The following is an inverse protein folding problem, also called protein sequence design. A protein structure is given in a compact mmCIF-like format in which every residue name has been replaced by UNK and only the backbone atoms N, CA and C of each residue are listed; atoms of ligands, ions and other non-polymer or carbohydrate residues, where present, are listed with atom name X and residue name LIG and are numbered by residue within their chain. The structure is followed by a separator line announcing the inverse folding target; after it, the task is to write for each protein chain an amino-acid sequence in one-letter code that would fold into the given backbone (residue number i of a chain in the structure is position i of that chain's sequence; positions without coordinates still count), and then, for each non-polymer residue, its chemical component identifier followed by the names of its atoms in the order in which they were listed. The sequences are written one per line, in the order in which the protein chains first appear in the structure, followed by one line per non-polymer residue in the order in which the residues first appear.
data_IF_535174591259
#
_entry.id   IF_535174591259
#
_cell.length_a   1.000
_cell.length_b   1.000
_cell.length_c   1.000
_cell.angle_alpha   90.00
_cell.angle_beta   90.00
_cell.angle_gamma   90.00
#
_symmetry.space_group_name_H-M   'P 1'
#
loop_
_entity.id
_entity.type
_entity.pdbx_description
1 polymer ?
#
# COMPACT_ATOMS: atom_id res chain seq x y z
N UNK A 1 -40.52 35.49 56.80
CA UNK A 1 -40.97 33.80 58.26
C UNK A 1 -42.54 34.29 57.49
N UNK A 2 -42.65 32.75 57.82
CA UNK A 2 -43.60 31.64 57.65
C UNK A 2 -43.29 30.54 56.38
N UNK A 3 -42.95 29.36 57.12
CA UNK A 3 -43.64 28.26 57.68
C UNK A 3 -43.63 27.30 57.00
N UNK A 4 -43.45 26.19 56.97
CA UNK A 4 -43.87 24.39 56.94
C UNK A 4 -44.71 23.96 56.16
N UNK A 5 -44.51 22.95 55.39
CA UNK A 5 -44.61 21.51 55.98
C UNK A 5 -44.02 20.70 55.04
N UNK A 6 -43.57 19.44 55.84
CA UNK A 6 -43.25 18.30 55.52
C UNK A 6 -44.25 17.42 54.79
N UNK A 7 -44.36 17.06 54.06
CA UNK A 7 -45.26 15.60 53.50
C UNK A 7 -44.09 14.23 53.47
N UNK A 8 -43.74 13.66 54.31
CA UNK A 8 -43.45 12.35 54.20
C UNK A 8 -44.83 11.36 53.63
N UNK A 9 -44.61 10.39 52.51
CA UNK A 9 -44.97 9.60 52.09
C UNK A 9 -44.01 8.59 50.95
N UNK A 10 -44.27 7.63 51.59
CA UNK A 10 -43.22 5.95 51.68
C UNK A 10 -44.53 5.31 50.42
N UNK A 11 -43.72 5.15 49.57
CA UNK A 11 -44.98 3.73 48.55
C UNK A 11 -43.47 3.11 47.80
N UNK A 12 -43.34 1.75 48.31
CA UNK A 12 -43.34 0.78 47.60
C UNK A 12 -41.89 0.76 46.34
N UNK A 13 -41.32 -0.42 47.08
CA UNK A 13 -39.88 -1.13 46.24
C UNK A 13 -40.85 -1.96 45.31
N UNK A 14 -40.22 -1.84 43.76
CA UNK A 14 -40.19 -2.82 42.70
C UNK A 14 -39.49 -2.80 42.13
N UNK A 15 -38.14 -3.66 42.14
CA UNK A 15 -36.97 -3.93 41.57
C UNK A 15 -37.34 -4.68 40.43
N UNK A 16 -37.12 -4.12 39.10
CA UNK A 16 -37.42 -4.91 38.04
C UNK A 16 -35.85 -5.24 37.53
N UNK A 17 -35.41 -6.53 37.77
CA UNK A 17 -34.07 -7.50 37.45
C UNK A 17 -34.62 -7.19 35.67
N UNK A 18 -33.63 -6.28 35.31
CA UNK A 18 -33.57 -6.21 33.79
C UNK A 18 -32.42 -7.59 33.62
N UNK A 19 -32.74 -8.55 33.30
CA UNK A 19 -31.68 -9.85 32.91
C UNK A 19 -30.95 -9.60 31.48
N UNK A 20 -29.79 -9.38 31.78
CA UNK A 20 -28.59 -9.13 30.81
C UNK A 20 -28.81 -10.14 30.34
N UNK A 21 -29.07 -10.45 28.64
CA UNK A 21 -28.36 -11.18 27.79
C UNK A 21 -26.84 -11.65 28.35
N UNK A 22 -27.07 -13.08 28.33
CA UNK A 22 -25.62 -13.70 28.55
C UNK A 22 -25.44 -13.87 26.82
N UNK A 23 -24.15 -13.92 26.24
CA UNK A 23 -23.47 -14.50 25.50
C UNK A 23 -23.90 -13.85 23.80
N UNK A 24 -23.41 -12.82 23.54
CA UNK A 24 -22.57 -12.69 22.25
C UNK A 24 -21.26 -12.43 23.23
N UNK A 25 -20.23 -13.11 22.04
CA UNK A 25 -19.29 -13.13 21.92
C UNK A 25 -18.15 -12.54 20.72
N UNK A 26 -18.69 -10.60 21.11
CA UNK A 26 -17.87 -10.59 19.88
C UNK A 26 -16.45 -10.79 19.97
N UNK A 27 -16.71 -11.77 18.77
CA UNK A 27 -15.26 -11.77 18.30
C UNK A 27 -14.75 -10.49 17.84
N UNK A 28 -13.65 -10.00 18.92
CA UNK A 28 -13.41 -9.20 18.44
C UNK A 28 -12.50 -9.22 17.11
N UNK A 29 -13.00 -8.16 16.49
CA UNK A 29 -12.37 -7.98 15.15
C UNK A 29 -11.06 -7.34 15.41
N UNK A 30 -9.85 -7.98 15.24
CA UNK A 30 -8.52 -7.88 15.09
C UNK A 30 -8.53 -6.16 14.22
N UNK A 31 -7.75 -5.58 14.58
CA UNK A 31 -7.86 -4.16 13.81
C UNK A 31 -7.37 -4.56 12.43
N UNK A 32 -8.83 -3.99 11.93
CA UNK A 32 -8.65 -4.67 10.15
C UNK A 32 -7.62 -3.87 9.48
N UNK A 33 -6.57 -4.62 8.77
CA UNK A 33 -5.15 -4.27 8.06
C UNK A 33 -6.24 -3.34 7.40
N UNK A 34 -5.56 -1.73 7.42
CA UNK A 34 -6.07 -0.38 7.24
C UNK A 34 -6.13 -0.59 5.21
N UNK A 35 -7.20 -0.18 4.74
CA UNK A 35 -7.62 -0.44 3.49
C UNK A 35 -5.73 -0.27 2.48
N UNK A 36 -5.19 0.32 2.60
CA UNK A 36 -3.80 1.24 2.50
C UNK A 36 -2.49 -0.62 2.70
N UNK A 37 -2.63 -1.02 3.68
CA UNK A 37 -1.91 -2.52 4.01
C UNK A 37 -2.30 -3.37 3.28
N UNK A 38 -4.00 -3.34 2.81
CA UNK A 38 -4.42 -4.09 1.99
C UNK A 38 -4.29 -4.38 0.69
N UNK A 39 -3.60 -3.20 0.29
CA UNK A 39 -2.79 -2.45 -1.03
C UNK A 39 -1.35 -3.55 -1.30
N UNK A 40 -0.64 -3.79 -0.09
CA UNK A 40 0.70 -3.75 -0.37
C UNK A 40 1.06 -5.81 -1.18
N UNK A 41 1.99 -5.19 -1.75
CA UNK A 41 2.53 -6.76 -2.18
C UNK A 41 4.02 -6.52 -2.33
N UNK A 42 4.77 -7.31 -1.73
CA UNK A 42 6.18 -7.60 -2.06
C UNK A 42 6.23 -8.70 -3.45
N UNK A 43 7.95 -8.60 -3.37
CA UNK A 43 8.20 -9.30 -4.45
C UNK A 43 9.57 -10.17 -4.05
N UNK A 44 9.70 -11.29 -4.35
CA UNK A 44 10.99 -12.31 -3.87
C UNK A 44 12.27 -11.82 -4.73
N UNK A 45 13.39 -11.42 -3.86
CA UNK A 45 14.49 -10.60 -4.09
C UNK A 45 15.16 -11.46 -4.93
N UNK A 46 15.30 -11.15 -6.04
CA UNK A 46 16.24 -12.13 -7.01
C UNK A 46 17.53 -11.43 -8.03
N UNK A 47 18.42 -10.88 -6.90
CA UNK A 47 19.78 -10.48 -7.33
C UNK A 47 19.65 -9.12 -7.84
N UNK A 48 20.40 -8.13 -8.14
CA UNK A 48 20.09 -6.59 -8.80
C UNK A 48 20.78 -6.75 -10.10
N UNK A 49 19.54 -6.15 -10.96
CA UNK A 49 20.16 -5.74 -12.25
C UNK A 49 19.62 -3.82 -12.28
N UNK A 50 21.07 -3.42 -12.94
CA UNK A 50 21.25 -1.98 -13.16
C UNK A 50 20.34 -1.08 -14.31
N UNK A 51 19.61 -0.23 -13.92
CA UNK A 51 18.86 0.14 -14.66
C UNK A 51 19.21 2.09 -14.60
N UNK A 52 18.64 2.80 -15.61
CA UNK A 52 18.60 4.31 -15.39
C UNK A 52 17.70 4.82 -15.37
N UNK A 53 17.38 5.83 -14.48
CA UNK A 53 16.07 6.65 -14.49
C UNK A 53 16.29 7.79 -15.50
N UNK A 54 15.30 8.36 -15.96
CA UNK A 54 15.34 9.83 -16.50
C UNK A 54 14.88 11.10 -15.80
N UNK A 55 13.99 10.98 -14.81
CA UNK A 55 13.62 11.50 -13.83
C UNK A 55 13.28 10.63 -12.48
N UNK A 56 12.44 11.47 -11.53
CA UNK A 56 12.70 11.12 -10.25
C UNK A 56 10.70 10.21 -10.14
N UNK A 57 11.09 9.02 -10.07
CA UNK A 57 9.92 7.87 -10.37
C UNK A 57 8.97 7.95 -8.64
N UNK A 58 7.73 7.70 -8.68
CA UNK A 58 7.18 7.57 -7.37
C UNK A 58 6.62 6.57 -7.24
N UNK A 59 6.71 5.36 -5.96
CA UNK A 59 6.42 4.22 -6.04
C UNK A 59 5.13 3.95 -5.19
N UNK A 60 4.56 2.92 -5.70
CA UNK A 60 3.16 2.26 -5.76
C UNK A 60 3.73 1.35 -4.42
N UNK A 61 2.55 0.90 -3.67
CA UNK A 61 2.69 -0.21 -2.63
C UNK A 61 2.15 -1.62 -3.47
N UNK A 62 2.00 -1.72 -4.41
CA UNK A 62 1.94 -2.56 -5.88
C UNK A 62 1.73 -2.08 -7.15
N UNK A 63 1.74 -3.16 -7.99
CA UNK A 63 2.09 -3.35 -9.63
C UNK A 63 0.62 -2.45 -10.13
N UNK A 64 -0.63 -2.66 -9.09
CA UNK A 64 -1.88 -2.48 -9.77
C UNK A 64 -2.56 -1.22 -9.21
N UNK A 65 -1.60 -0.25 -8.80
CA UNK A 65 -2.00 1.22 -8.26
C UNK A 65 -2.78 0.74 -7.34
N UNK A 66 -3.22 0.35 -6.51
CA UNK A 66 -3.98 0.25 -5.09
C UNK A 66 -2.98 1.22 -4.41
N UNK A 67 -4.08 1.70 -3.53
CA UNK A 67 -3.54 2.64 -2.39
C UNK A 67 -2.39 4.08 -2.96
N UNK A 68 -2.75 5.32 -1.94
CA UNK A 68 -1.46 5.79 -1.91
C UNK A 68 -0.36 5.84 -1.97
N UNK A 69 0.92 6.84 -2.92
CA UNK A 69 2.31 6.59 -3.08
C UNK A 69 3.49 6.34 -1.90
N UNK A 70 3.60 5.77 -1.55
CA UNK A 70 4.48 4.77 -0.68
C UNK A 70 6.16 6.07 -0.55
N UNK A 71 6.62 6.23 -1.68
CA UNK A 71 7.63 6.77 -1.67
C UNK A 71 8.24 7.22 -3.09
N UNK A 72 9.47 7.29 -3.29
CA UNK A 72 10.25 7.78 -4.51
C UNK A 72 11.71 6.81 -5.09
N UNK A 73 11.59 6.85 -5.90
CA UNK A 73 13.27 6.52 -6.53
C UNK A 73 13.83 7.80 -7.32
N UNK A 74 14.77 8.25 -6.90
CA UNK A 74 15.46 9.47 -7.81
C UNK A 74 16.20 9.03 -9.06
N UNK A 75 16.18 9.94 -9.84
CA UNK A 75 16.72 10.00 -11.19
C UNK A 75 18.39 9.45 -10.87
N UNK A 76 18.88 8.91 -11.85
CA UNK A 76 20.02 8.16 -11.79
C UNK A 76 20.47 6.59 -12.32
N UNK A 77 21.72 6.00 -12.02
CA UNK A 77 21.66 4.96 -12.15
C UNK A 77 21.81 4.13 -10.53
N UNK A 78 20.06 3.24 -11.21
CA UNK A 78 19.69 2.59 -9.87
C UNK A 78 19.61 1.11 -10.05
N UNK A 79 18.97 0.21 -9.20
CA UNK A 79 18.85 -0.95 -9.53
C UNK A 79 17.45 -1.37 -9.32
N UNK A 80 16.99 -2.74 -9.32
CA UNK A 80 15.93 -3.18 -9.62
C UNK A 80 16.24 -5.24 -9.44
N UNK A 81 15.07 -5.27 -8.60
CA UNK A 81 15.04 -7.18 -7.93
C UNK A 81 14.50 -7.72 -9.40
N UNK A 82 13.41 -6.80 -9.86
CA UNK A 82 12.49 -7.82 -11.00
C UNK A 82 11.14 -6.87 -11.26
N UNK A 83 10.80 -7.47 -12.60
CA UNK A 83 9.28 -6.50 -12.99
C UNK A 83 7.91 -7.24 -12.89
N UNK A 84 7.48 -6.61 -13.61
CA UNK A 84 5.93 -7.29 -13.18
C UNK A 84 4.96 -6.85 -14.12
N UNK A 85 4.19 -7.36 -14.98
CA UNK A 85 2.80 -6.37 -15.53
C UNK A 85 1.91 -6.26 -14.90
N UNK A 86 1.16 -4.53 -15.34
CA UNK A 86 0.40 -4.39 -13.95
C UNK A 86 0.15 -2.92 -14.80
N UNK A 87 -0.91 -2.32 -14.08
CA UNK A 87 -1.78 -0.98 -14.26
C UNK A 87 -0.91 -0.19 -15.38
N UNK A 88 -1.58 0.50 -16.30
CA UNK A 88 -0.88 1.48 -17.41
C UNK A 88 -0.61 2.40 -16.52
N UNK A 89 0.79 2.82 -17.15
CA UNK A 89 1.35 4.29 -16.49
C UNK A 89 1.26 4.99 -18.14
N UNK A 90 0.84 6.17 -18.39
CA UNK A 90 0.78 6.74 -19.80
C UNK A 90 1.39 8.46 -19.07
N UNK A 91 2.52 8.65 -20.07
CA UNK A 91 2.91 10.02 -19.83
C UNK A 91 3.06 10.67 -21.44
N UNK A 92 4.17 11.67 -21.09
CA UNK A 92 4.26 12.38 -22.41
C UNK A 92 5.16 11.76 -23.17
N UNK A 93 6.41 10.76 -22.74
CA UNK A 93 7.22 10.01 -23.61
C UNK A 93 6.43 8.47 -23.91
N UNK A 94 5.47 8.43 -23.88
CA UNK A 94 4.85 6.77 -23.92
C UNK A 94 4.44 6.49 -22.75
N UNK A 95 3.68 4.97 -23.14
CA UNK A 95 2.77 3.98 -21.86
C UNK A 95 3.70 2.98 -21.76
N UNK A 96 3.65 2.68 -20.47
CA UNK A 96 4.68 0.97 -19.87
C UNK A 96 3.36 0.72 -18.52
N UNK A 97 3.27 -0.15 -18.82
CA UNK A 97 2.20 -1.58 -18.17
C UNK A 97 3.81 -2.41 -17.26
N UNK A 98 5.29 -2.47 -17.38
CA UNK A 98 5.85 -3.26 -16.19
C UNK A 98 6.31 -2.16 -14.94
N UNK A 99 6.27 -2.70 -14.26
CA UNK A 99 6.42 -2.37 -12.55
C UNK A 99 7.74 -2.99 -12.31
N UNK A 100 8.82 -2.13 -11.58
CA UNK A 100 9.64 -2.99 -10.98
C UNK A 100 9.85 -2.51 -9.61
N UNK A 101 9.87 -3.46 -8.97
CA UNK A 101 10.29 -3.79 -7.63
C UNK A 101 11.64 -3.55 -6.91
N UNK A 102 11.95 -2.72 -6.25
CA UNK A 102 13.18 -2.20 -6.09
C UNK A 102 13.42 -1.55 -4.20
N UNK A 103 14.19 -1.06 -3.35
CA UNK A 103 14.48 -0.49 -2.97
C UNK A 103 14.47 1.11 -3.11
N UNK A 104 13.85 1.84 -1.97
CA UNK A 104 13.69 3.33 -2.56
C UNK A 104 14.10 4.20 -1.68
N UNK A 105 14.62 5.26 -1.79
CA UNK A 105 15.59 6.38 -1.65
C UNK A 105 14.92 7.21 -0.72
N UNK A 106 13.60 7.81 -1.05
CA UNK A 106 12.70 8.22 0.12
C UNK A 106 11.09 7.18 0.21
N UNK A 107 10.84 7.10 1.96
CA UNK A 107 9.26 6.43 2.21
C UNK A 107 9.89 5.14 2.55
N UNK A 108 9.00 4.78 2.13
CA UNK A 108 9.24 3.04 2.39
C UNK A 108 10.28 2.30 2.06
N UNK A 109 11.21 1.21 2.60
CA UNK A 109 11.74 0.45 2.41
C UNK A 109 11.87 0.28 0.65
N UNK A 110 11.06 -0.53 0.57
CA UNK A 110 10.65 -1.00 -0.91
C UNK A 110 9.49 0.03 -1.24
N UNK A 111 9.33 -0.85 -2.96
CA UNK A 111 8.15 -0.57 -3.74
C UNK A 111 8.25 -0.90 -4.93
N UNK A 112 6.98 -0.30 -5.89
CA UNK A 112 6.92 -0.66 -6.87
C UNK A 112 6.74 0.52 -7.90
N UNK A 113 7.74 0.67 -9.15
CA UNK A 113 8.22 2.13 -9.89
C UNK A 113 7.77 1.28 -11.07
N UNK A 114 7.23 2.53 -12.03
CA UNK A 114 6.89 2.33 -13.48
C UNK A 114 7.76 2.20 -14.06
N UNK A 115 8.56 1.55 -14.64
CA UNK A 115 9.43 1.13 -16.30
C UNK A 115 9.13 2.38 -16.97
N UNK A 116 7.90 2.97 -17.02
CA UNK A 116 8.07 4.09 -17.89
C UNK A 116 8.88 4.95 -17.85
N UNK A 117 9.67 5.29 -16.54
CA UNK A 117 10.95 6.00 -16.13
C UNK A 117 12.20 5.72 -16.43
N UNK A 118 12.41 4.50 -17.41
CA UNK A 118 13.66 3.87 -17.57
C UNK A 118 14.22 4.80 -18.79
N UNK A 119 15.59 5.13 -19.28
CA UNK A 119 16.23 5.55 -20.32
C UNK A 119 16.70 4.40 -21.04
N UNK A 120 17.63 4.57 -21.79
CA UNK A 120 18.74 4.15 -22.24
C UNK A 120 18.00 3.20 -23.94
N UNK A 121 19.14 2.98 -24.48
CA UNK A 121 18.44 1.74 -25.57
C UNK A 121 17.88 0.66 -25.25
N UNK A 122 16.68 0.58 -26.17
CA UNK A 122 15.61 -0.79 -25.79
C UNK A 122 15.19 -0.65 -24.56
N UNK A 123 14.75 0.59 -23.70
CA UNK A 123 13.68 1.19 -22.81
C UNK A 123 12.71 1.80 -24.22
N UNK A 124 11.50 2.21 -23.29
CA UNK A 124 10.48 2.27 -24.31
C UNK A 124 9.20 2.16 -24.06
N UNK A 125 8.01 2.11 -24.94
CA UNK A 125 6.62 1.95 -24.61
C UNK A 125 6.64 0.12 -24.77
N UNK A 126 5.97 -0.71 -23.47
CA UNK A 126 6.26 -1.76 -23.04
C UNK A 126 7.59 -2.49 -22.73
N UNK A 127 8.39 -1.60 -22.76
CA UNK A 127 9.46 -2.45 -22.36
C UNK A 127 10.28 -1.89 -20.72
N UNK A 128 11.53 -2.81 -20.75
CA UNK A 128 11.92 -2.57 -19.47
C UNK A 128 13.03 -3.68 -19.27
N UNK A 129 14.59 -3.17 -20.43
CA UNK A 129 15.71 -3.62 -19.91
C UNK A 129 16.83 -2.71 -18.98
N UNK A 130 17.76 -3.30 -18.16
CA UNK A 130 18.57 -3.35 -18.04
C UNK A 130 19.55 -2.37 -18.34
N UNK A 131 20.71 -1.75 -18.40
CA UNK A 131 21.78 -0.28 -18.31
C UNK A 131 22.67 -1.63 -19.82
N UNK A 132 22.68 -3.10 -19.99
CA UNK A 132 23.13 -3.26 -20.78
C UNK A 132 22.21 -3.78 -21.86
N UNK A 133 21.25 -3.29 -21.76
CA UNK A 133 19.99 -3.73 -22.69
C UNK A 133 19.24 -5.32 -22.73
N UNK A 134 19.62 -6.06 -21.92
CA UNK A 134 19.17 -7.21 -21.16
C UNK A 134 17.65 -7.11 -20.11
N UNK A 135 16.59 -7.48 -21.10
CA UNK A 135 15.09 -7.90 -20.36
C UNK A 135 15.45 -7.98 -18.91
N UNK A 136 14.66 -7.20 -18.10
CA UNK A 136 14.84 -7.15 -16.15
C UNK A 136 13.98 -8.65 -16.69
N UNK A 137 14.01 -9.24 -15.33
CA UNK A 137 13.80 -10.62 -14.95
C UNK A 137 11.78 -10.14 -14.42
N UNK A 138 11.12 -11.31 -14.82
CA UNK A 138 10.07 -11.05 -14.18
C UNK A 138 10.15 -11.99 -12.16
N UNK A 139 9.68 -11.38 -11.45
CA UNK A 139 9.33 -11.41 -10.47
C UNK A 139 9.02 -13.39 -10.18
N UNK A 140 10.08 -13.77 -9.36
CA UNK A 140 9.68 -15.57 -9.34
C UNK A 140 8.55 -15.79 -8.32
N UNK A 141 8.27 -14.72 -7.63
CA UNK A 141 7.15 -15.00 -6.71
C UNK A 141 6.67 -13.36 -6.33
N UNK A 142 5.57 -13.29 -5.81
CA UNK A 142 4.80 -12.38 -5.15
C UNK A 142 4.03 -12.59 -4.39
N UNK A 143 3.40 -11.79 -2.94
CA UNK A 143 3.14 -11.97 -2.09
C UNK A 143 2.72 -10.96 -0.96
#
# INVERSE_FOLDING_TARGET
MHKRRIIAGALAAASVLSAAPAGATALAEGPEPSAQAACWTDAKVDGKQWVRTFDKAFANPNYLKCGDRVGYLYQGENYVFCKMWGQKYEGQYGTNHWWLYTDLDQGATRGWVSAYFLTGPGNGDDKAVDVNGKTIKTCSGIY
#
